data_IF_589940437808
#
_entry.id   IF_589940437808
#
_cell.length_a   1.000
_cell.length_b   1.000
_cell.length_c   1.000
_cell.angle_alpha   90.00
_cell.angle_beta   90.00
_cell.angle_gamma   90.00
#
_symmetry.space_group_name_H-M   'P 1'
#
loop_
_entity.id
_entity.type
_entity.pdbx_description
1 polymer ?
#
# COMPACT_ATOMS: atom_id res chain seq x y z
N UNK A 1 41.88 10.60 0.27
CA UNK A 1 40.83 10.14 -0.81
C UNK A 1 39.59 9.51 -0.01
N UNK A 2 38.46 9.42 -1.07
CA UNK A 2 37.32 9.17 -0.64
C UNK A 2 37.01 6.98 -0.44
N UNK A 3 38.22 6.64 -0.35
CA UNK A 3 38.28 4.99 -0.03
C UNK A 3 38.00 3.79 -1.05
N UNK A 4 37.45 4.82 -1.65
CA UNK A 4 37.04 4.29 -3.39
C UNK A 4 38.31 4.13 -4.67
N UNK A 5 39.66 4.13 -4.26
CA UNK A 5 40.85 4.16 -4.98
C UNK A 5 41.01 3.18 -6.01
N UNK A 6 41.81 3.02 -6.57
CA UNK A 6 42.10 2.22 -7.84
C UNK A 6 41.37 1.49 -8.75
N UNK A 7 39.82 1.02 -8.36
CA UNK A 7 39.04 0.24 -9.39
C UNK A 7 37.85 1.23 -8.93
N UNK A 8 37.15 2.05 -8.70
CA UNK A 8 35.87 2.87 -8.16
C UNK A 8 35.24 3.00 -7.35
N UNK A 9 35.14 1.10 -6.51
CA UNK A 9 33.84 0.56 -5.99
C UNK A 9 33.61 -0.42 -7.11
N UNK A 10 33.96 -1.03 -8.46
CA UNK A 10 33.16 -1.75 -9.61
C UNK A 10 34.03 -2.55 -9.47
N UNK A 11 35.27 -3.23 -8.39
CA UNK A 11 36.25 -4.63 -8.48
C UNK A 11 36.97 -4.28 -10.01
N UNK A 12 36.97 -5.70 -10.21
CA UNK A 12 38.30 -5.54 -11.10
C UNK A 12 37.55 -6.09 -12.47
N UNK A 13 38.04 -7.13 -12.84
CA UNK A 13 37.49 -7.23 -14.72
C UNK A 13 35.57 -7.78 -14.60
N UNK A 14 35.05 -7.65 -15.46
CA UNK A 14 33.75 -8.10 -15.47
C UNK A 14 32.37 -6.51 -16.36
N UNK A 15 31.51 -7.23 -16.86
CA UNK A 15 30.85 -6.77 -17.41
C UNK A 15 30.16 -4.92 -16.42
N UNK A 16 29.85 -5.38 -14.99
CA UNK A 16 29.63 -3.82 -14.40
C UNK A 16 30.14 -3.30 -14.59
N UNK A 17 32.39 -3.52 -14.33
CA UNK A 17 33.64 -2.89 -14.34
C UNK A 17 33.60 -1.91 -15.32
N UNK A 18 33.03 -1.89 -16.48
CA UNK A 18 32.75 -1.24 -17.57
C UNK A 18 31.63 -0.12 -17.87
N UNK A 19 31.78 0.68 -18.56
CA UNK A 19 30.30 1.19 -19.03
C UNK A 19 29.83 0.98 -20.85
N UNK A 20 29.10 1.36 -20.90
CA UNK A 20 28.40 0.88 -22.28
C UNK A 20 27.92 -0.67 -22.66
N UNK A 21 27.48 -1.28 -21.69
CA UNK A 21 27.17 -3.01 -21.00
C UNK A 21 25.77 -3.30 -20.97
N UNK A 22 25.11 -2.90 -21.09
CA UNK A 22 23.53 -3.60 -20.88
C UNK A 22 23.97 -5.08 -20.05
N UNK A 23 23.33 -4.79 -18.81
CA UNK A 23 23.39 -5.84 -17.64
C UNK A 23 22.27 -6.92 -18.68
N UNK A 24 21.23 -6.64 -18.88
CA UNK A 24 20.74 -7.57 -19.25
C UNK A 24 20.58 -8.54 -20.68
N UNK A 25 21.75 -8.31 -21.07
CA UNK A 25 22.44 -8.82 -22.82
C UNK A 25 23.10 -10.57 -21.96
N UNK A 26 22.90 -11.54 -22.36
CA UNK A 26 23.26 -13.06 -22.33
C UNK A 26 23.89 -13.48 -22.92
N UNK A 27 25.20 -12.51 -23.83
CA UNK A 27 26.40 -13.09 -24.57
C UNK A 27 25.44 -13.22 -26.04
N UNK A 28 24.56 -13.09 -26.27
CA UNK A 28 23.90 -13.39 -27.65
C UNK A 28 22.93 -14.83 -27.35
N UNK A 29 22.77 -15.51 -26.48
CA UNK A 29 21.80 -16.22 -25.86
C UNK A 29 20.38 -15.26 -25.74
N UNK A 30 18.83 -15.99 -26.06
CA UNK A 30 17.76 -15.09 -25.96
C UNK A 30 17.80 -14.76 -24.12
N UNK A 31 18.06 -13.39 -24.03
CA UNK A 31 17.73 -13.39 -22.42
C UNK A 31 15.93 -13.76 -21.69
N UNK A 32 16.73 -13.99 -20.58
CA UNK A 32 15.03 -14.86 -19.74
C UNK A 32 14.14 -14.14 -19.57
N UNK A 33 13.80 -12.39 -19.92
CA UNK A 33 12.68 -11.64 -20.42
C UNK A 33 11.95 -12.29 -21.37
N UNK A 34 12.77 -12.54 -22.49
CA UNK A 34 12.49 -12.88 -23.75
C UNK A 34 11.66 -14.19 -24.04
N UNK A 35 12.10 -15.52 -22.88
CA UNK A 35 11.97 -16.81 -23.51
C UNK A 35 10.82 -17.08 -22.26
N UNK A 36 10.20 -15.71 -21.34
CA UNK A 36 9.09 -16.40 -20.46
C UNK A 36 7.97 -15.81 -21.18
N UNK A 37 6.59 -16.72 -21.49
CA UNK A 37 5.76 -16.51 -22.07
C UNK A 37 4.68 -15.53 -21.58
N UNK A 38 4.48 -14.42 -22.48
CA UNK A 38 3.63 -13.51 -22.20
C UNK A 38 1.77 -14.33 -21.72
N UNK A 39 1.51 -13.39 -19.85
CA UNK A 39 0.69 -14.05 -19.65
C UNK A 39 -0.39 -13.23 -19.13
N UNK A 40 -1.69 -13.31 -18.96
CA UNK A 40 -2.44 -12.46 -18.79
C UNK A 40 -2.83 -11.17 -19.38
N UNK A 41 -3.65 -10.28 -18.67
CA UNK A 41 -3.91 -8.83 -19.32
C UNK A 41 -4.48 -7.96 -17.92
N UNK A 42 -4.33 -6.86 -17.60
CA UNK A 42 -4.95 -5.81 -17.22
C UNK A 42 -6.16 -5.63 -17.43
N UNK A 43 -7.47 -5.64 -16.66
CA UNK A 43 -8.54 -5.30 -16.76
C UNK A 43 -8.80 -3.48 -16.31
N UNK A 44 -9.30 -3.26 -17.08
CA UNK A 44 -9.65 -1.85 -17.16
C UNK A 44 -10.70 -1.57 -16.16
N UNK A 45 -11.66 -2.22 -15.73
CA UNK A 45 -12.44 -2.46 -14.85
C UNK A 45 -11.86 -2.52 -13.18
N UNK A 46 -10.99 -2.82 -13.37
CA UNK A 46 -10.32 -2.83 -11.71
C UNK A 46 -9.87 -1.94 -10.99
N UNK A 47 -10.48 -1.90 -9.57
CA UNK A 47 -10.68 -0.78 -8.76
C UNK A 47 -9.40 -1.26 -8.04
N UNK A 48 -8.24 -0.40 -7.66
CA UNK A 48 -7.37 -0.34 -6.89
C UNK A 48 -7.78 0.48 -5.79
N UNK A 49 -8.12 -0.21 -4.70
CA UNK A 49 -8.37 0.08 -3.26
C UNK A 49 -7.57 0.10 -2.46
N UNK A 50 -7.16 1.38 -1.74
CA UNK A 50 -6.27 1.87 -0.76
C UNK A 50 -6.59 0.96 0.52
N UNK A 51 -6.39 0.06 1.51
CA UNK A 51 -6.85 -0.71 2.32
C UNK A 51 -6.52 0.19 3.97
N UNK A 52 -7.12 0.47 4.46
CA UNK A 52 -7.38 0.62 6.02
C UNK A 52 -7.93 -0.26 7.00
N UNK A 53 -7.19 -0.65 7.95
CA UNK A 53 -7.66 -1.99 8.45
C UNK A 53 -8.63 -1.08 10.30
N UNK A 54 -9.04 -1.79 10.49
CA UNK A 54 -9.86 -0.99 11.86
C UNK A 54 -8.77 -1.16 13.21
N UNK A 55 -7.91 -1.50 13.27
CA UNK A 55 -6.61 -1.24 14.05
C UNK A 55 -5.87 -0.21 13.83
N UNK A 56 -5.71 0.22 12.27
CA UNK A 56 -5.37 1.14 12.30
C UNK A 56 -6.05 2.69 12.95
N UNK A 57 -7.39 2.67 12.40
CA UNK A 57 -8.12 3.89 13.11
C UNK A 57 -8.17 3.29 14.89
N UNK A 58 -8.31 2.72 15.09
CA UNK A 58 -8.15 2.16 16.78
C UNK A 58 -6.63 3.73 17.30
N UNK A 59 -5.65 3.11 16.67
CA UNK A 59 -4.62 3.43 16.82
C UNK A 59 -4.73 5.59 16.61
N UNK A 60 -5.27 5.68 15.69
CA UNK A 60 -5.99 7.25 15.10
C UNK A 60 -6.39 7.90 16.34
N UNK A 61 -7.43 7.41 16.63
CA UNK A 61 -8.57 7.55 18.16
C UNK A 61 -7.48 7.68 18.76
N UNK A 62 -7.02 6.54 19.31
CA UNK A 62 -6.59 6.93 20.39
C UNK A 62 -4.60 7.87 20.56
N UNK A 63 -4.14 8.45 19.43
CA UNK A 63 -3.69 9.37 19.00
C UNK A 63 -4.26 10.95 18.81
N UNK A 64 -5.61 10.97 18.94
CA UNK A 64 -6.76 11.99 19.21
C UNK A 64 -6.62 12.74 17.86
N UNK A 65 -6.26 11.52 17.01
CA UNK A 65 -5.96 12.34 15.06
C UNK A 65 -7.36 12.32 14.74
N UNK A 66 -8.35 11.71 15.33
CA UNK A 66 -9.92 11.41 14.96
C UNK A 66 -10.78 11.78 15.68
N UNK A 67 -11.78 11.93 15.75
CA UNK A 67 -12.51 11.89 17.19
C UNK A 67 -13.54 10.93 17.48
N UNK A 68 -13.55 10.02 18.17
CA UNK A 68 -14.19 8.66 18.67
C UNK A 68 -15.86 8.93 18.24
N UNK A 69 -16.34 10.30 18.05
CA UNK A 69 -17.79 10.92 18.12
C UNK A 69 -18.21 10.77 16.40
N UNK A 70 -16.97 11.33 15.77
CA UNK A 70 -17.53 11.89 14.31
C UNK A 70 -17.82 10.77 13.17
N UNK A 71 -18.33 10.89 12.36
CA UNK A 71 -18.49 9.91 10.99
C UNK A 71 -17.17 9.63 10.52
N UNK A 72 -16.07 8.90 10.35
CA UNK A 72 -15.15 8.96 10.08
C UNK A 72 -15.21 8.88 8.49
N UNK A 73 -14.52 10.21 7.84
CA UNK A 73 -14.81 10.43 6.09
C UNK A 73 -13.61 10.05 5.90
N UNK A 74 -13.56 10.38 4.64
CA UNK A 74 -12.53 10.16 3.25
C UNK A 74 -11.60 12.16 3.35
N UNK A 75 -12.13 13.10 3.77
CA UNK A 75 -11.28 14.31 3.96
C UNK A 75 -10.46 13.85 5.41
N UNK A 76 -11.41 13.20 6.32
CA UNK A 76 -10.33 13.29 7.66
C UNK A 76 -9.07 12.24 7.45
N UNK A 77 -9.34 11.16 6.48
CA UNK A 77 -8.27 10.85 6.42
C UNK A 77 -7.24 11.12 5.33
N UNK A 78 -7.57 12.21 4.27
CA UNK A 78 -6.60 12.96 3.96
C UNK A 78 -5.76 13.83 5.18
N UNK A 79 -6.63 14.78 5.90
CA UNK A 79 -6.17 15.49 6.76
C UNK A 79 -4.72 15.26 7.60
N UNK A 80 -5.52 13.70 8.37
CA UNK A 80 -4.52 12.69 8.89
C UNK A 80 -2.77 12.55 8.09
N UNK A 81 -3.09 12.81 6.92
CA UNK A 81 -2.20 11.72 5.80
C UNK A 81 -2.40 10.77 5.70
N UNK A 82 -3.33 9.62 5.78
CA UNK A 82 -3.39 8.27 5.47
C UNK A 82 -3.53 8.21 4.24
N UNK A 83 -4.33 9.31 3.57
CA UNK A 83 -5.16 9.04 2.02
C UNK A 83 -3.92 10.05 1.77
N UNK A 84 -3.43 9.68 -0.24
CA UNK A 84 -3.63 10.97 -0.66
C UNK A 84 -4.30 11.94 -1.04
N UNK A 85 -5.64 11.82 -1.73
CA UNK A 85 -6.75 12.46 -1.88
C UNK A 85 -7.92 11.19 -1.76
N UNK A 86 -9.00 12.23 -1.40
CA UNK A 86 -10.16 12.26 -1.60
C UNK A 86 -10.91 11.07 -2.43
N UNK A 87 -10.39 11.26 -4.00
CA UNK A 87 -10.60 10.62 -4.79
C UNK A 87 -10.51 9.23 -4.83
N UNK A 88 -9.12 8.95 -4.31
CA UNK A 88 -8.75 7.82 -3.72
C UNK A 88 -9.60 6.72 -3.17
N UNK A 89 -10.16 5.51 -4.00
CA UNK A 89 -11.09 4.41 -3.11
C UNK A 89 -10.19 3.86 -2.14
N UNK A 90 -11.42 3.82 -0.98
CA UNK A 90 -11.18 3.40 0.39
C UNK A 90 -11.78 2.27 0.19
N UNK A 91 -11.03 1.09 1.04
CA UNK A 91 -11.62 -0.05 1.82
C UNK A 91 -11.53 -0.40 3.18
N UNK A 92 -12.17 -0.47 3.83
CA UNK A 92 -12.21 -0.71 5.47
C UNK A 92 -11.93 -2.52 5.54
N UNK A 93 -10.58 -2.99 6.32
CA UNK A 93 -10.91 -4.27 6.52
C UNK A 93 -10.80 -4.72 7.92
N UNK A 94 -10.98 -5.48 8.35
CA UNK A 94 -10.94 -6.04 10.16
C UNK A 94 -9.54 -5.97 10.58
N UNK A 95 -9.27 -7.08 10.81
CA UNK A 95 -7.58 -6.97 11.25
C UNK A 95 -7.45 -6.89 13.10
N UNK A 96 -8.78 -6.96 13.48
CA UNK A 96 -9.05 -6.82 15.45
C UNK A 96 -10.00 -8.17 15.41
N UNK A 97 -10.14 -8.26 16.80
CA UNK A 97 -11.30 -9.64 17.11
C UNK A 97 -12.03 -8.59 17.63
N UNK A 98 -11.89 -7.53 18.69
CA UNK A 98 -12.74 -6.78 19.53
C UNK A 98 -12.46 -5.04 18.87
N UNK A 99 -13.23 -4.15 18.79
CA UNK A 99 -13.08 -2.65 19.06
C UNK A 99 -13.49 -1.96 20.60
N UNK A 100 -12.52 -1.18 20.41
CA UNK A 100 -12.69 -0.42 21.54
C UNK A 100 -13.50 0.49 22.07
N UNK A 101 -13.46 1.19 20.86
CA UNK A 101 -14.46 2.66 20.64
C UNK A 101 -15.09 2.27 19.15
N UNK A 102 -16.67 3.52 20.02
CA UNK A 102 -17.99 2.90 18.77
C UNK A 102 -17.64 4.27 17.91
N UNK A 103 -17.29 3.70 16.65
CA UNK A 103 -17.41 4.56 15.37
C UNK A 103 -17.84 4.55 14.16
N UNK A 104 -18.77 5.29 14.14
CA UNK A 104 -19.61 5.50 12.26
C UNK A 104 -18.09 5.45 11.52
N UNK A 105 -18.45 4.87 10.39
CA UNK A 105 -18.07 4.71 9.29
C UNK A 105 -18.46 5.13 7.47
N UNK A 106 -17.93 6.22 6.98
CA UNK A 106 -18.40 6.19 5.76
C UNK A 106 -17.14 6.43 4.68
N UNK A 107 -17.06 4.85 4.12
CA UNK A 107 -15.97 4.99 3.09
C UNK A 107 -16.59 3.70 1.89
N UNK A 108 -16.03 3.64 0.59
CA UNK A 108 -16.31 3.52 0.02
C UNK A 108 -16.75 1.58 -0.31
N UNK A 109 -15.43 0.31 0.64
CA UNK A 109 -15.95 -0.28 0.04
C UNK A 109 -15.68 -1.00 1.83
N UNK A 110 -16.16 -2.07 2.29
CA UNK A 110 -16.25 -2.77 3.82
C UNK A 110 -15.44 -4.49 3.32
N UNK A 111 -15.46 -5.04 4.30
CA UNK A 111 -15.20 -6.42 4.13
C UNK A 111 -16.43 -6.68 5.22
N UNK A 112 -16.57 -8.03 5.23
CA UNK A 112 -17.79 -8.60 5.97
C UNK A 112 -17.19 -8.53 7.69
N UNK A 113 -16.21 -8.62 7.92
CA UNK A 113 -15.61 -8.87 9.07
C UNK A 113 -14.93 -7.64 9.98
N UNK A 114 -15.13 -6.57 9.04
CA UNK A 114 -14.95 -5.04 9.40
C UNK A 114 -16.22 -4.31 9.79
N UNK A 115 -17.32 -4.23 8.42
CA UNK A 115 -19.07 -4.67 9.02
C UNK A 115 -19.37 -5.06 10.12
N UNK A 116 -19.44 -6.10 10.70
CA UNK A 116 -19.66 -6.86 12.01
C UNK A 116 -18.75 -6.62 13.19
N UNK A 117 -17.47 -5.96 13.07
CA UNK A 117 -16.72 -5.59 14.06
C UNK A 117 -17.24 -3.67 14.63
N UNK A 118 -17.36 -3.35 13.55
CA UNK A 118 -18.41 -2.23 13.57
C UNK A 118 -19.53 -2.23 14.52
N UNK A 119 -20.55 -3.12 13.92
CA UNK A 119 -22.12 -3.33 14.24
C UNK A 119 -21.73 -3.91 15.67
N UNK A 120 -20.79 -4.35 16.04
CA UNK A 120 -20.94 -5.29 17.39
C UNK A 120 -20.36 -3.97 18.62
N UNK A 121 -19.15 -3.49 17.90
CA UNK A 121 -19.20 -1.94 18.89
C UNK A 121 -19.99 -0.86 19.04
N UNK A 122 -21.77 -0.96 18.20
CA UNK A 122 -22.36 -0.38 18.24
C UNK A 122 -21.75 1.20 17.48
N UNK A 123 -21.64 1.09 16.30
CA UNK A 123 -20.83 1.79 15.25
C UNK A 123 -22.03 1.84 14.33
N UNK A 124 -21.78 2.38 12.92
CA UNK A 124 -22.57 2.29 12.11
C UNK A 124 -21.99 2.62 10.86
N UNK A 125 -22.31 1.90 10.09
CA UNK A 125 -21.67 1.68 8.46
C UNK A 125 -22.81 2.93 7.10
N UNK A 126 -21.98 3.71 7.13
CA UNK A 126 -22.85 4.63 6.01
C UNK A 126 -22.12 4.27 4.31
#
# INVERSE_FOLDING_TARGET
GSGTGRTGGRGEKGQKSRSGVAIKTEGGQMPLIKRLPKRGFNSSKSIDYTSISVADIEVLVAEKRVEAHEVLNKAQLVSVGYIKSEKTPVKLLGGIDKMKFKISVQLDAYSKSARELIEKAGGEVL
#
